data_IF_857930228905
#
_entry.id   IF_857930228905
#
_cell.length_a   1.000
_cell.length_b   1.000
_cell.length_c   1.000
_cell.angle_alpha   90.00
_cell.angle_beta   90.00
_cell.angle_gamma   90.00
#
_symmetry.space_group_name_H-M   'P 1'
#
loop_
_entity.id
_entity.type
_entity.pdbx_description
1 polymer ?
#
# COMPACT_ATOMS: atom_id res chain seq x y z
N UNK A 1 8.67 -38.32 8.59
CA UNK A 1 7.49 -37.06 7.76
C UNK A 1 8.73 -36.44 7.22
N UNK A 2 8.50 -36.31 6.52
CA UNK A 2 9.54 -35.36 5.35
C UNK A 2 9.29 -34.01 5.02
N UNK A 3 10.15 -33.64 5.56
CA UNK A 3 9.78 -31.96 5.12
C UNK A 3 10.55 -31.62 3.99
N UNK A 4 9.20 -31.89 3.09
CA UNK A 4 9.17 -31.43 1.38
C UNK A 4 9.67 -29.51 1.23
N UNK A 5 10.85 -29.75 0.65
CA UNK A 5 11.66 -28.07 0.75
C UNK A 5 10.69 -27.56 0.10
N UNK A 6 9.62 -26.57 0.71
CA UNK A 6 8.90 -25.52 -0.50
C UNK A 6 9.81 -25.22 -1.02
N UNK A 7 9.78 -25.19 -2.02
CA UNK A 7 10.20 -24.59 -3.29
C UNK A 7 10.14 -22.55 -2.94
N UNK A 8 10.66 -22.41 -3.27
CA UNK A 8 10.49 -20.52 -2.53
C UNK A 8 9.99 -19.95 -4.11
N UNK A 9 8.93 -19.60 -4.42
CA UNK A 9 8.05 -19.34 -5.80
C UNK A 9 7.87 -18.41 -5.62
N UNK A 10 8.73 -17.55 -4.67
CA UNK A 10 8.65 -15.87 -4.56
C UNK A 10 10.35 -15.27 -4.24
N UNK A 11 10.27 -14.17 -5.36
CA UNK A 11 11.37 -13.20 -4.87
C UNK A 11 11.48 -11.90 -5.18
N UNK A 12 12.54 -11.12 -4.25
CA UNK A 12 12.27 -9.62 -3.94
C UNK A 12 13.25 -9.27 -5.46
N UNK A 13 11.92 -8.49 -5.94
CA UNK A 13 12.98 -7.69 -7.44
C UNK A 13 12.87 -6.07 -7.12
N UNK A 14 13.63 -5.47 -7.86
CA UNK A 14 13.34 -3.55 -7.84
C UNK A 14 13.27 -3.80 -9.62
N UNK A 15 11.96 -2.87 -9.84
CA UNK A 15 11.08 -2.69 -10.77
C UNK A 15 10.81 -0.88 -10.96
N UNK A 16 10.89 -0.70 -12.09
CA UNK A 16 10.39 0.81 -12.35
C UNK A 16 9.15 0.57 -12.66
N UNK A 17 8.06 1.31 -11.69
CA UNK A 17 6.69 1.50 -11.53
C UNK A 17 6.48 1.81 -13.19
N UNK A 18 6.35 2.05 -14.27
CA UNK A 18 6.19 1.89 -15.75
C UNK A 18 7.08 0.53 -16.18
N UNK A 19 7.13 -0.71 -15.41
CA UNK A 19 7.30 -2.08 -15.63
C UNK A 19 5.85 -3.01 -15.72
N UNK A 20 5.57 -2.01 -14.73
CA UNK A 20 4.21 -3.28 -14.39
C UNK A 20 2.60 -2.25 -15.46
N UNK A 21 2.65 -3.26 -15.88
CA UNK A 21 1.24 -2.86 -16.87
C UNK A 21 0.34 -2.82 -16.24
N UNK A 22 -0.29 -3.90 -15.26
CA UNK A 22 -1.84 -3.29 -14.69
C UNK A 22 -2.18 -4.49 -13.79
N UNK A 23 -3.14 -4.39 -13.23
CA UNK A 23 -3.76 -5.72 -12.55
C UNK A 23 -3.87 -6.56 -13.33
N UNK A 24 -3.31 -8.07 -12.65
CA UNK A 24 -4.02 -9.17 -13.95
C UNK A 24 -5.22 -9.56 -14.04
N UNK A 25 -5.21 -9.70 -15.55
CA UNK A 25 -6.29 -9.67 -16.16
C UNK A 25 -7.57 -11.00 -15.32
N UNK A 26 -7.02 -12.12 -14.71
CA UNK A 26 -7.92 -13.18 -13.99
C UNK A 26 -8.65 -12.63 -12.55
N UNK A 27 -8.06 -11.53 -12.03
CA UNK A 27 -8.60 -10.69 -10.89
C UNK A 27 -9.29 -9.36 -11.09
N UNK A 28 -8.70 -8.78 -12.28
CA UNK A 28 -9.02 -7.35 -12.52
C UNK A 28 -10.79 -7.11 -12.39
N UNK A 29 -11.66 -7.17 -12.91
CA UNK A 29 -12.59 -7.75 -12.09
C UNK A 29 -13.55 -7.60 -10.78
N UNK A 30 -12.92 -8.41 -10.26
CA UNK A 30 -13.33 -8.26 -8.42
C UNK A 30 -12.16 -7.32 -8.13
N UNK A 31 -10.94 -6.95 -8.15
CA UNK A 31 -10.45 -5.76 -7.63
C UNK A 31 -11.02 -4.42 -8.23
N UNK A 32 -11.68 -4.37 -9.13
CA UNK A 32 -12.71 -3.12 -9.79
C UNK A 32 -14.01 -2.97 -9.12
N UNK A 33 -14.72 -3.84 -8.71
CA UNK A 33 -16.06 -4.05 -7.78
C UNK A 33 -15.41 -3.83 -6.26
N UNK A 34 -14.21 -3.85 -5.64
CA UNK A 34 -13.94 -3.84 -4.52
C UNK A 34 -13.42 -2.64 -4.41
N UNK A 35 -13.22 -1.98 -5.30
CA UNK A 35 -12.18 -0.19 -5.17
C UNK A 35 -13.46 0.90 -4.59
N UNK A 36 -14.05 0.23 -4.48
CA UNK A 36 -14.97 1.29 -3.22
C UNK A 36 -14.99 0.49 -1.59
N UNK A 37 -14.36 -0.63 -1.68
CA UNK A 37 -13.76 -0.58 -0.15
C UNK A 37 -12.73 1.15 0.70
N UNK A 38 -13.85 1.32 1.31
CA UNK A 38 -13.46 2.13 2.26
C UNK A 38 -11.81 2.75 2.67
N UNK A 39 -10.86 2.53 1.98
CA UNK A 39 -9.44 2.94 2.70
C UNK A 39 -9.32 4.08 3.18
N UNK A 40 -9.19 4.21 4.56
CA UNK A 40 -9.15 5.46 5.27
C UNK A 40 -7.70 6.12 4.47
N UNK A 41 -6.76 6.38 4.37
CA UNK A 41 -5.87 6.86 3.91
C UNK A 41 -5.66 6.99 2.47
N UNK A 42 -5.56 8.36 2.35
CA UNK A 42 -5.90 9.07 0.52
C UNK A 42 -3.67 9.42 0.11
N UNK A 43 -3.53 9.33 -0.86
CA UNK A 43 -2.23 9.84 -1.31
C UNK A 43 -1.98 10.83 -0.94
N UNK A 44 -2.43 12.09 -0.69
CA UNK A 44 -1.92 13.30 0.05
C UNK A 44 -1.12 13.25 1.45
N UNK A 45 -1.92 11.75 2.16
CA UNK A 45 -1.57 11.41 3.59
C UNK A 45 -0.03 11.22 3.44
N UNK A 46 0.77 10.95 2.35
CA UNK A 46 2.16 10.35 2.16
C UNK A 46 3.08 11.69 1.77
N UNK A 47 4.05 11.41 2.09
CA UNK A 47 5.41 11.46 1.38
C UNK A 47 6.18 11.11 0.44
N UNK A 48 6.65 11.06 -0.42
CA UNK A 48 7.63 9.80 -1.23
C UNK A 48 8.14 9.01 -0.48
N UNK A 49 9.26 9.75 0.61
CA UNK A 49 10.01 8.38 1.26
C UNK A 49 9.24 7.59 2.08
N UNK A 50 8.04 8.50 2.85
CA UNK A 50 7.22 7.57 3.07
C UNK A 50 6.52 6.36 2.59
N UNK A 51 5.82 6.57 1.20
CA UNK A 51 5.53 5.96 0.23
C UNK A 51 6.56 4.37 -0.02
N UNK A 52 7.97 5.11 -0.05
CA UNK A 52 9.08 4.11 -0.61
C UNK A 52 9.26 3.16 1.26
N UNK A 53 8.92 3.93 2.07
CA UNK A 53 8.88 2.80 2.99
C UNK A 53 7.87 1.87 3.31
N UNK A 54 6.60 2.08 3.09
CA UNK A 54 5.49 1.50 2.59
C UNK A 54 5.46 0.48 2.06
N UNK A 55 6.20 0.71 0.69
CA UNK A 55 6.33 -0.29 -0.47
C UNK A 55 7.19 -1.67 0.85
N UNK A 56 8.53 -1.07 1.25
CA UNK A 56 9.08 -1.93 2.09
C UNK A 56 8.33 -2.97 2.82
N UNK A 57 6.99 -2.12 3.80
CA UNK A 57 6.39 -3.19 4.47
C UNK A 57 5.44 -4.26 4.20
N UNK A 58 5.05 -3.38 3.17
CA UNK A 58 3.06 -3.90 2.53
C UNK A 58 3.87 -3.75 0.86
N UNK A 59 4.33 -4.28 0.35
CA UNK A 59 5.36 -4.44 -1.41
C UNK A 59 4.07 -5.01 -2.07
N UNK A 60 4.00 -4.19 -2.77
CA UNK A 60 3.23 -4.63 -4.41
C UNK A 60 3.82 -6.21 -4.93
N UNK A 61 2.78 -7.23 -5.05
CA UNK A 61 3.02 -8.67 -5.02
C UNK A 61 2.45 -8.17 -6.94
N UNK A 62 3.90 -8.81 -8.12
CA UNK A 62 3.76 -9.21 -8.85
C UNK A 62 3.66 -10.28 -9.50
N UNK A 63 3.20 -10.98 -10.72
CA UNK A 63 3.40 -12.01 -11.74
C UNK A 63 4.10 -11.43 -12.64
N UNK A 64 4.77 -12.78 -13.70
CA UNK A 64 4.88 -12.65 -15.47
C UNK A 64 3.84 -13.46 -15.64
N UNK A 65 3.25 -12.53 -16.89
CA UNK A 65 2.57 -13.07 -18.15
C UNK A 65 2.98 -12.59 -19.34
N UNK A 66 3.38 -13.62 -20.07
CA UNK A 66 3.80 -12.91 -21.76
C UNK A 66 4.38 -11.76 -21.81
N UNK A 67 5.86 -12.00 -20.43
CA UNK A 67 6.77 -11.36 -20.62
C UNK A 67 6.85 -10.00 -19.67
N UNK A 68 5.64 -9.52 -19.48
CA UNK A 68 5.02 -8.88 -19.03
C UNK A 68 4.51 -8.90 -17.43
N UNK A 69 4.84 -7.56 -16.71
CA UNK A 69 5.00 -7.84 -15.24
C UNK A 69 2.87 -7.16 -14.64
N UNK A 70 2.41 -7.88 -13.91
CA UNK A 70 1.21 -7.98 -13.37
C UNK A 70 0.76 -7.90 -12.09
N UNK A 71 0.35 -6.71 -11.25
CA UNK A 71 -0.54 -6.43 -10.20
C UNK A 71 -1.22 -8.27 -9.76
N UNK A 72 -1.29 -8.52 -8.85
CA UNK A 72 -1.88 -9.55 -7.43
C UNK A 72 -2.03 -9.34 -6.14
N UNK A 73 -1.02 -8.64 -5.78
CA UNK A 73 -1.42 -8.22 -4.42
C UNK A 73 -0.43 -6.57 -4.18
N UNK A 74 -1.60 -6.13 -3.14
CA UNK A 74 -0.76 -5.10 -2.96
C UNK A 74 -1.66 -3.44 -3.54
N UNK A 75 -2.60 -3.90 -3.70
CA UNK A 75 -3.22 -2.92 -4.65
C UNK A 75 -3.75 -1.47 -4.11
N UNK A 76 -3.80 -1.40 -2.99
CA UNK A 76 -3.86 -0.12 -2.60
C UNK A 76 -2.44 0.52 -2.48
N UNK A 77 -1.43 -0.12 -2.41
CA UNK A 77 -0.08 0.06 -2.47
C UNK A 77 0.43 0.21 -4.33
N UNK A 78 0.04 -0.01 -5.01
CA UNK A 78 0.13 -0.11 -6.24
C UNK A 78 -0.67 1.45 -6.51
N UNK A 79 -1.69 1.79 -6.32
CA UNK A 79 -2.53 2.78 -6.44
C UNK A 79 -1.98 4.02 -5.67
N UNK A 80 -1.38 3.66 -4.98
CA UNK A 80 -1.01 4.96 -3.84
C UNK A 80 0.59 5.61 -4.57
N UNK A 81 0.97 4.73 -4.98
CA UNK A 81 2.41 4.46 -5.79
C UNK A 81 2.27 5.04 -7.01
N UNK A 82 1.30 4.69 -8.23
CA UNK A 82 1.01 5.79 -9.35
C UNK A 82 0.29 6.94 -9.57
N UNK A 83 -0.86 6.98 -8.07
CA UNK A 83 -0.87 8.90 -7.85
C UNK A 83 0.48 9.51 -7.10
N UNK A 84 1.37 8.79 -6.71
CA UNK A 84 2.33 9.75 -5.63
C UNK A 84 4.05 9.80 -6.26
N UNK A 85 4.29 9.11 -6.71
CA UNK A 85 5.70 8.36 -7.22
C UNK A 85 5.38 8.81 -8.86
N UNK A 86 6.67 9.25 -9.41
CA UNK A 86 7.22 9.53 -10.62
C UNK A 86 6.97 8.14 -11.16
N UNK A 87 6.60 7.80 -12.60
CA UNK A 87 6.47 6.57 -13.55
C UNK A 87 7.68 5.92 -13.39
N UNK A 88 9.03 6.75 -13.41
CA UNK A 88 10.36 6.09 -13.52
C UNK A 88 11.13 6.46 -12.28
N UNK A 89 9.86 5.83 -11.01
CA UNK A 89 10.80 5.64 -9.81
C UNK A 89 11.06 4.15 -9.49
N UNK A 90 12.18 3.62 -9.05
CA UNK A 90 12.34 2.37 -8.63
C UNK A 90 11.66 1.74 -7.71
N UNK A 91 10.69 0.49 -7.23
CA UNK A 91 9.87 0.13 -6.48
C UNK A 91 10.67 -1.55 -6.24
N UNK A 92 10.73 -1.29 -4.61
CA UNK A 92 10.71 -3.02 -4.84
C UNK A 92 9.09 -4.03 -4.65
N UNK A 93 9.11 -5.19 -5.22
CA UNK A 93 8.01 -6.05 -5.38
C UNK A 93 8.16 -7.49 -4.91
N UNK A 94 7.41 -7.92 -4.82
CA UNK A 94 7.67 -9.34 -4.50
C UNK A 94 6.93 -10.34 -5.86
N UNK A 95 7.90 -10.73 -6.61
CA UNK A 95 8.00 -11.29 -7.71
C UNK A 95 7.40 -12.45 -6.90
N UNK A 96 6.23 -13.42 -7.94
CA UNK A 96 5.96 -14.71 -7.57
C UNK A 96 6.08 -15.78 -9.13
N UNK A 97 6.09 -16.77 -8.81
CA UNK A 97 6.85 -17.51 -9.80
C UNK A 97 5.94 -18.74 -9.94
N UNK A 98 5.48 -19.42 -10.89
CA UNK A 98 4.47 -20.69 -10.93
C UNK A 98 3.50 -21.01 -9.91
N UNK A 99 2.53 -19.74 -9.80
CA UNK A 99 1.66 -19.74 -9.45
C UNK A 99 0.45 -20.34 -10.21
N UNK A 100 -0.61 -21.43 -9.66
CA UNK A 100 -1.86 -21.77 -9.78
C UNK A 100 -2.60 -20.78 -9.61
N UNK A 101 -3.61 -20.73 -11.13
CA UNK A 101 -4.59 -19.56 -10.82
C UNK A 101 -5.50 -19.83 -10.10
N UNK A 102 -5.66 -20.53 -9.11
CA UNK A 102 -6.46 -20.40 -7.49
C UNK A 102 -5.78 -20.03 -6.33
N UNK A 103 -4.19 -20.27 -6.77
CA UNK A 103 -3.52 -19.36 -5.84
C UNK A 103 -3.72 -17.54 -6.00
N UNK A 104 -3.42 -17.93 -7.44
CA UNK A 104 -3.48 -15.99 -7.59
C UNK A 104 -4.46 -15.55 -7.25
N UNK A 105 -5.82 -16.25 -7.07
CA UNK A 105 -7.51 -16.02 -6.80
C UNK A 105 -7.11 -15.27 -5.18
N UNK A 106 -6.95 -16.50 -4.32
CA UNK A 106 -6.58 -16.46 -2.95
C UNK A 106 -5.74 -15.15 -2.51
N UNK A 107 -4.34 -15.27 -2.73
CA UNK A 107 -3.60 -14.31 -2.68
C UNK A 107 -4.49 -12.86 -2.93
N UNK A 108 -4.83 -12.63 -4.22
CA UNK A 108 -5.98 -11.51 -4.27
C UNK A 108 -6.80 -10.96 -3.61
N UNK A 109 -8.18 -11.65 -3.05
CA UNK A 109 -9.09 -11.86 -2.19
C UNK A 109 -7.89 -11.51 -0.54
N UNK A 110 -7.20 -12.14 -0.05
CA UNK A 110 -6.92 -11.90 1.11
C UNK A 110 -6.43 -10.81 1.31
N UNK A 111 -5.58 -10.03 0.02
CA UNK A 111 -5.00 -8.67 0.26
C UNK A 111 -6.01 -7.53 0.16
N UNK A 112 -7.53 -7.88 -1.24
CA UNK A 112 -8.59 -7.05 -0.79
C UNK A 112 -9.19 -7.34 0.57
N UNK A 113 -9.74 -8.13 1.11
CA UNK A 113 -10.18 -8.14 2.53
C UNK A 113 -8.99 -7.79 3.60
N UNK A 114 -7.73 -7.83 3.44
CA UNK A 114 -6.69 -7.65 4.47
C UNK A 114 -6.03 -6.03 4.62
N UNK A 115 -6.43 -5.47 3.10
CA UNK A 115 -6.14 -4.01 3.11
C UNK A 115 -6.56 -3.07 3.87
N UNK A 116 -7.86 -2.91 3.70
CA UNK A 116 -8.64 -2.39 4.91
C UNK A 116 -8.32 -1.95 6.55
N UNK A 117 -7.60 -3.32 6.91
CA UNK A 117 -7.23 -3.09 7.98
C UNK A 117 -5.76 -2.62 7.97
N UNK A 118 -4.74 -2.77 6.67
CA UNK A 118 -3.96 -2.08 6.99
C UNK A 118 -3.54 -0.39 6.37
N UNK A 119 -4.88 -0.29 5.72
CA UNK A 119 -4.66 0.83 5.44
C UNK A 119 -6.35 2.26 6.13
N UNK A 120 -7.04 1.22 7.18
CA UNK A 120 -8.06 1.88 7.76
C UNK A 120 -7.18 3.03 9.13
N UNK A 121 -7.07 3.71 9.38
CA UNK A 121 -6.88 4.39 10.70
C UNK A 121 -8.45 4.96 11.09
N UNK A 122 -8.56 4.06 12.20
CA UNK A 122 -10.06 3.43 12.41
C UNK A 122 -10.55 4.85 12.93
N UNK A 123 -11.89 4.73 13.64
CA UNK A 123 -13.00 6.02 13.67
C UNK A 123 -12.37 7.51 14.50
N UNK A 124 -11.24 7.04 15.19
CA UNK A 124 -10.41 7.98 15.72
C UNK A 124 -9.04 8.91 14.45
N UNK A 125 -9.19 8.56 13.18
CA UNK A 125 -7.81 8.98 12.80
C UNK A 125 -7.18 10.26 12.97
N UNK A 126 -7.83 11.17 13.25
CA UNK A 126 -7.29 12.60 13.70
C UNK A 126 -6.45 12.04 15.38
N UNK A 127 -7.02 11.88 15.91
CA UNK A 127 -6.05 11.30 17.54
C UNK A 127 -4.90 10.57 17.14
N UNK A 128 -5.31 9.57 16.07
CA UNK A 128 -4.49 8.74 16.08
C UNK A 128 -3.10 9.03 15.49
N UNK A 129 -3.42 9.95 14.18
CA UNK A 129 -2.32 10.83 13.74
C UNK A 129 -1.80 11.91 14.79
N UNK A 130 -2.66 12.81 15.83
CA UNK A 130 -1.79 13.21 16.31
C UNK A 130 -1.22 12.55 17.61
N UNK A 131 -1.29 11.39 18.14
CA UNK A 131 -0.50 10.84 18.90
C UNK A 131 0.87 10.29 18.33
N UNK A 132 0.78 10.17 16.90
CA UNK A 132 2.29 9.46 15.69
C UNK A 132 2.51 11.00 16.11
N UNK A 133 2.08 12.27 15.31
CA UNK A 133 3.03 13.44 15.32
C UNK A 133 3.52 13.76 17.16
N UNK A 134 2.83 13.47 18.22
CA UNK A 134 3.35 13.84 19.56
C UNK A 134 4.63 12.34 20.19
N UNK A 135 4.42 11.55 19.79
CA UNK A 135 5.21 10.15 19.76
C UNK A 135 6.15 9.92 19.14
N UNK A 136 6.39 10.56 17.37
CA UNK A 136 7.45 10.25 16.74
C UNK A 136 7.75 11.76 16.39
N UNK A 137 7.33 13.00 16.94
CA UNK A 137 7.77 14.76 16.24
C UNK A 137 7.84 15.01 15.37
N UNK A 138 9.23 15.67 14.93
CA UNK A 138 9.22 16.37 13.22
C UNK A 138 9.19 15.08 12.54
N UNK A 139 9.56 14.03 12.93
CA UNK A 139 9.87 13.09 11.54
C UNK A 139 9.02 12.31 11.14
N UNK A 140 7.56 12.15 12.13
CA UNK A 140 6.23 11.86 11.59
C UNK A 140 5.88 13.07 10.63
N UNK A 141 6.03 14.16 11.01
CA UNK A 141 5.30 15.37 10.20
C UNK A 141 6.47 15.44 8.74
N UNK A 142 7.23 14.95 8.66
CA UNK A 142 8.01 15.10 6.99
C UNK A 142 7.57 13.84 6.12
N UNK A 143 7.57 12.38 6.99
CA UNK A 143 6.54 11.52 6.34
C UNK A 143 5.50 11.67 6.00
N UNK A 144 4.65 12.26 6.90
CA UNK A 144 2.68 12.43 7.02
C UNK A 144 2.40 14.09 7.15
N UNK A 145 2.29 14.54 5.70
CA UNK A 145 2.49 16.20 5.76
C UNK A 145 1.27 16.26 6.38
N UNK A 146 0.11 15.95 5.82
CA UNK A 146 -0.66 16.51 6.81
C UNK A 146 -1.22 16.67 7.94
N UNK A 147 -0.51 16.25 8.85
CA UNK A 147 -0.15 16.03 10.16
C UNK A 147 0.26 17.76 10.48
N UNK A 148 1.00 18.01 9.80
CA UNK A 148 0.94 19.96 9.88
C UNK A 148 0.15 20.56 9.86
N UNK A 149 -1.03 20.58 8.98
CA UNK A 149 -2.68 20.96 9.05
C UNK A 149 -3.20 20.72 10.23
N UNK A 150 -2.89 19.49 10.61
CA UNK A 150 -4.09 19.14 11.59
C UNK A 150 -3.55 19.55 13.22
N UNK A 151 -2.31 20.22 13.43
CA UNK A 151 -1.65 21.18 14.74
C UNK A 151 -2.40 22.61 14.40
N UNK A 152 -3.10 23.01 13.70
CA UNK A 152 -3.95 23.77 13.71
C UNK A 152 -5.03 24.37 13.82
N UNK A 153 -5.71 22.83 14.33
CA UNK A 153 -6.97 23.06 14.84
C UNK A 153 -6.80 23.09 16.73
N UNK A 154 -5.77 23.50 17.00
CA UNK A 154 -5.78 23.41 18.48
C UNK A 154 -5.22 24.55 18.94
N UNK A 155 -5.80 25.95 17.81
CA UNK A 155 -5.31 27.16 17.66
C UNK A 155 -6.42 28.17 18.22
N UNK A 156 -7.77 27.56 18.06
CA UNK A 156 -8.78 28.28 19.01
C UNK A 156 -9.04 28.35 20.53
N UNK A 157 -8.24 29.13 20.91
CA UNK A 157 -8.89 29.87 21.95
C UNK A 157 -10.18 30.35 22.00
N UNK A 158 -11.52 29.59 21.95
CA UNK A 158 -12.39 30.32 22.82
C UNK A 158 -12.30 30.72 24.43
N UNK A 159 -11.63 31.66 25.09
CA UNK A 159 -12.58 32.52 25.33
C UNK A 159 -13.71 31.70 26.70
N UNK A 160 -13.37 31.94 27.27
CA UNK A 160 -13.84 31.73 28.69
C UNK A 160 -14.98 33.32 28.94
N UNK A 161 -16.78 32.65 28.50
CA UNK A 161 -17.31 33.81 29.52
C UNK A 161 -17.37 33.09 30.65
#
# INVERSE_FOLDING_TARGET
MTHSKKKKNSSLIDVRLNDIQAIHPAIQNAVATTANLIYASAPDDYSEPALHCLLVIHPIHVVKLEGKLYVIAGFRSYELACLRLSEGAQITCILHTSLASEELSDIAIIDIAGSPIMHSLGPKYVQQLQTLALSFSHRASLLFPKLKSIRRIRGQKKTSD
#
